data_IF_655454364581
#
_entry.id   IF_655454364581
#
_cell.length_a   1.000
_cell.length_b   1.000
_cell.length_c   1.000
_cell.angle_alpha   90.00
_cell.angle_beta   90.00
_cell.angle_gamma   90.00
#
_symmetry.space_group_name_H-M   'P 1'
#
loop_
_entity.id
_entity.type
_entity.pdbx_description
1 polymer ?
#
# COMPACT_ATOMS: atom_id res chain seq x y z
N UNK A 1 -4.09 -20.61 -29.33
CA UNK A 1 -4.00 -19.03 -29.91
C UNK A 1 -4.26 -17.78 -28.50
N UNK A 2 -3.15 -17.18 -28.35
CA UNK A 2 -2.75 -16.16 -26.86
C UNK A 2 -3.43 -15.41 -28.32
N UNK A 3 -4.06 -14.92 -27.75
CA UNK A 3 -4.46 -12.94 -28.54
C UNK A 3 -3.17 -12.42 -27.87
N UNK A 4 -2.44 -11.27 -28.12
CA UNK A 4 -1.58 -10.31 -27.84
C UNK A 4 -2.40 -9.33 -27.32
N UNK A 5 -2.64 -9.07 -26.38
CA UNK A 5 -3.35 -7.87 -25.64
C UNK A 5 -2.46 -6.89 -25.78
N UNK A 6 -3.31 -5.88 -27.08
CA UNK A 6 -2.71 -4.85 -28.18
C UNK A 6 -2.95 -3.91 -26.41
N UNK A 7 -2.08 -2.56 -27.04
CA UNK A 7 -2.06 -1.76 -26.22
C UNK A 7 -3.37 -0.84 -25.84
N UNK A 8 -4.10 -0.91 -26.65
CA UNK A 8 -5.58 -0.43 -26.17
C UNK A 8 -6.20 -1.24 -24.83
N UNK A 9 -6.26 -2.82 -24.42
CA UNK A 9 -6.18 -3.55 -23.37
C UNK A 9 -5.69 -2.66 -22.09
N UNK A 10 -3.78 -2.63 -22.60
CA UNK A 10 -3.24 -1.68 -21.30
C UNK A 10 -3.57 -0.19 -21.05
N UNK A 11 -3.98 0.21 -22.11
CA UNK A 11 -4.85 1.87 -21.84
C UNK A 11 -5.77 1.31 -21.13
N UNK A 12 -7.05 0.44 -21.37
CA UNK A 12 -8.45 0.73 -20.65
C UNK A 12 -8.05 -0.29 -19.17
N UNK A 13 -6.98 -0.87 -18.98
CA UNK A 13 -6.60 -1.88 -17.37
C UNK A 13 -6.03 -0.22 -16.15
N UNK A 14 -5.27 0.68 -17.29
CA UNK A 14 -4.46 1.76 -16.64
C UNK A 14 -5.84 2.93 -16.02
N UNK A 15 -6.23 3.43 -16.90
CA UNK A 15 -7.56 4.16 -17.10
C UNK A 15 -8.26 3.82 -16.11
N UNK A 16 -8.80 2.50 -15.88
CA UNK A 16 -10.03 1.97 -14.37
C UNK A 16 -8.97 1.82 -13.07
N UNK A 17 -7.70 1.42 -13.45
CA UNK A 17 -6.99 1.74 -11.89
C UNK A 17 -6.47 3.33 -11.29
N UNK A 18 -6.69 4.03 -12.45
CA UNK A 18 -6.33 5.63 -12.20
C UNK A 18 -7.58 6.09 -10.85
N UNK A 19 -8.62 5.81 -11.74
CA UNK A 19 -10.21 5.75 -11.26
C UNK A 19 -10.48 4.82 -10.27
N UNK A 20 -10.22 4.09 -9.56
CA UNK A 20 -10.62 3.10 -8.69
C UNK A 20 -9.51 3.23 -7.49
N UNK A 21 -8.17 3.59 -7.54
CA UNK A 21 -6.97 3.43 -6.63
C UNK A 21 -6.31 4.57 -6.69
N UNK A 22 -6.24 5.25 -5.58
CA UNK A 22 -4.95 5.91 -5.31
C UNK A 22 -3.61 4.93 -4.84
N UNK A 23 -2.54 6.01 -5.86
CA UNK A 23 -1.32 4.69 -5.47
C UNK A 23 -0.40 5.42 -4.47
N UNK A 24 -0.20 5.29 -3.20
CA UNK A 24 1.11 5.79 -2.84
C UNK A 24 2.45 5.57 -2.93
N UNK A 25 3.46 5.93 -3.41
CA UNK A 25 4.91 5.42 -4.11
C UNK A 25 5.62 5.38 -2.49
N UNK A 26 6.11 4.15 -2.31
CA UNK A 26 6.84 4.26 -0.50
C UNK A 26 8.57 3.53 -0.69
N UNK A 27 9.05 4.90 -0.32
CA UNK A 27 10.64 4.43 -0.97
C UNK A 27 10.93 3.87 0.68
N UNK A 28 11.31 2.88 0.43
CA UNK A 28 12.06 2.08 1.68
C UNK A 28 13.18 1.32 1.65
N UNK A 29 14.51 1.63 2.70
CA UNK A 29 15.85 1.12 2.35
C UNK A 29 15.64 -0.10 2.04
N UNK A 30 17.13 -0.70 1.23
CA UNK A 30 17.19 -1.86 1.12
C UNK A 30 17.30 -2.93 2.43
N UNK A 31 16.22 -3.83 2.49
CA UNK A 31 16.46 -4.93 3.71
C UNK A 31 15.35 -4.29 3.99
N UNK A 32 14.65 -3.51 4.32
CA UNK A 32 13.41 -2.69 5.16
C UNK A 32 12.22 -3.49 4.36
N UNK A 33 12.01 -3.70 3.47
CA UNK A 33 11.28 -4.08 2.68
C UNK A 33 10.81 -6.02 2.81
N UNK A 34 11.78 -6.14 3.24
CA UNK A 34 12.24 -7.97 3.42
C UNK A 34 10.91 -7.99 4.98
N UNK A 35 11.78 -7.20 5.91
CA UNK A 35 10.97 -6.95 6.89
C UNK A 35 9.49 -7.05 7.47
N UNK A 36 9.39 -5.97 6.37
CA UNK A 36 7.61 -5.61 6.20
C UNK A 36 7.19 -6.63 5.93
N UNK A 37 7.80 -7.49 4.83
CA UNK A 37 7.20 -9.09 4.15
C UNK A 37 6.64 -9.47 5.09
N UNK A 38 8.23 -9.81 6.00
CA UNK A 38 8.03 -11.23 7.45
C UNK A 38 7.20 -10.96 8.58
N UNK A 39 6.97 -9.57 8.56
CA UNK A 39 5.79 -8.54 9.31
C UNK A 39 4.57 -9.28 9.40
N UNK A 40 4.57 -8.91 8.05
CA UNK A 40 2.79 -9.30 7.19
C UNK A 40 2.14 -11.17 6.95
N UNK A 41 3.25 -11.55 6.55
CA UNK A 41 3.37 -12.92 6.61
C UNK A 41 2.96 -13.53 7.92
N UNK A 42 3.76 -13.08 8.98
CA UNK A 42 3.63 -13.21 10.50
C UNK A 42 2.19 -12.84 10.69
N UNK A 43 1.77 -12.00 10.45
CA UNK A 43 0.61 -11.29 10.65
C UNK A 43 -0.57 -12.03 9.72
N UNK A 44 -0.39 -12.87 8.91
CA UNK A 44 -1.30 -13.54 8.02
C UNK A 44 -1.92 -12.49 6.65
N UNK A 45 -1.50 -11.23 6.40
CA UNK A 45 -1.81 -10.47 5.78
C UNK A 45 -0.69 -9.71 4.94
N UNK A 46 -1.36 -9.42 3.43
CA UNK A 46 -0.62 -9.01 2.51
C UNK A 46 -0.03 -7.66 2.81
N UNK A 47 1.42 -7.48 2.54
CA UNK A 47 2.16 -6.36 2.37
C UNK A 47 1.80 -5.12 2.47
N UNK A 48 0.72 -4.80 1.68
CA UNK A 48 -0.03 -3.56 1.02
C UNK A 48 -1.05 -3.40 2.62
N UNK A 49 -2.04 -4.40 2.56
CA UNK A 49 -3.13 -4.37 3.42
C UNK A 49 -2.25 -3.86 5.45
N UNK A 50 -0.83 -4.98 5.22
CA UNK A 50 -0.39 -4.13 6.53
C UNK A 50 -0.06 -3.30 6.79
N UNK A 51 0.81 -2.48 5.73
CA UNK A 51 0.94 -0.98 5.69
C UNK A 51 0.15 -0.02 6.28
N UNK A 52 -1.34 -0.24 5.58
CA UNK A 52 -2.39 0.59 5.23
C UNK A 52 -3.27 0.27 6.47
N UNK A 53 -2.54 -1.23 7.54
CA UNK A 53 -2.93 -1.29 9.10
C UNK A 53 -2.29 -0.60 10.01
N UNK A 54 -0.88 -0.17 9.97
CA UNK A 54 -0.23 0.10 10.57
C UNK A 54 -0.04 1.87 10.35
N UNK A 55 -0.93 2.61 9.83
CA UNK A 55 -1.15 3.64 9.34
C UNK A 55 -2.14 4.02 9.63
N UNK A 56 -3.50 3.30 9.69
CA UNK A 56 -4.83 3.83 10.58
C UNK A 56 -4.86 3.56 11.78
N UNK A 57 -3.74 2.52 12.35
CA UNK A 57 -4.04 2.61 13.54
C UNK A 57 -2.97 3.62 14.01
N UNK A 58 -1.75 4.22 13.66
CA UNK A 58 -1.08 5.73 14.14
C UNK A 58 -1.92 6.71 13.83
N UNK A 59 -2.72 6.83 13.23
CA UNK A 59 -3.74 8.04 12.93
C UNK A 59 -4.76 8.01 14.14
N UNK A 60 -5.39 6.90 14.32
CA UNK A 60 -5.77 6.63 15.50
C UNK A 60 -5.25 7.06 16.80
N UNK A 61 -3.98 6.43 16.94
CA UNK A 61 -3.49 6.89 18.01
C UNK A 61 -2.83 8.69 18.21
N UNK A 62 -2.53 9.27 16.80
CA UNK A 62 -2.18 10.48 16.62
C UNK A 62 -3.47 11.74 17.30
N UNK A 63 -4.60 11.13 16.84
CA UNK A 63 -6.26 11.57 17.09
C UNK A 63 -6.43 11.80 18.80
N UNK A 64 -5.80 10.41 19.33
CA UNK A 64 -5.80 10.34 20.46
C UNK A 64 -4.99 11.22 21.35
N UNK A 65 -4.16 11.32 20.97
CA UNK A 65 -2.68 12.58 21.85
C UNK A 65 -3.12 14.15 21.81
N UNK A 66 -4.00 14.62 22.65
CA UNK A 66 -4.14 15.97 22.86
C UNK A 66 -2.53 16.34 22.45
N UNK A 67 -2.32 17.84 21.64
CA UNK A 67 -0.85 18.24 21.95
C UNK A 67 -0.62 18.23 23.24
N UNK A 68 0.19 18.03 23.89
CA UNK A 68 1.04 18.32 25.45
C UNK A 68 1.54 19.75 24.66
N UNK A 69 0.91 21.28 25.45
CA UNK A 69 1.52 22.09 24.89
C UNK A 69 2.67 22.22 26.17
N UNK A 70 4.19 23.02 25.09
CA UNK A 70 5.07 23.26 25.55
C UNK A 70 4.73 24.80 25.56
#
# INVERSE_FOLDING_TARGET
MANPRGPAASRAKMKYNEKTYERIPLDVKIGTKALYKKAAEDAGMSLNGYIQKAVEEKMERDKQQPPSNE
#
